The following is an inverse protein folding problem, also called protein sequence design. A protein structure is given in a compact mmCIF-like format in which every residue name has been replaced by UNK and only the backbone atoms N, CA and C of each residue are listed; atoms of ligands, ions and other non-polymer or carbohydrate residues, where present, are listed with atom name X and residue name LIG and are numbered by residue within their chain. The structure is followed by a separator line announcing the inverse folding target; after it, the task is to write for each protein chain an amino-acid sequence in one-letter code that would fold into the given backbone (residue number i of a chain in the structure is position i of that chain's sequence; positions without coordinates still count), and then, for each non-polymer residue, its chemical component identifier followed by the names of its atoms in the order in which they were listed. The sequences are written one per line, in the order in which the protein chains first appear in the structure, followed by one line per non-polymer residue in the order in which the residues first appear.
data_IF_150796333760
#
_entry.id   IF_150796333760
#
_cell.length_a   1.000
_cell.length_b   1.000
_cell.length_c   1.000
_cell.angle_alpha   90.00
_cell.angle_beta   90.00
_cell.angle_gamma   90.00
#
_symmetry.space_group_name_H-M   'P 1'
#
loop_
_entity.id
_entity.type
_entity.pdbx_description
1 polymer ?
#
# COMPACT_ATOMS: atom_id res chain seq x y z
N UNK A 1 3.57 -2.84 22.84
CA UNK A 1 3.16 -3.23 21.91
C UNK A 1 1.78 -2.52 21.64
N UNK A 2 1.18 -2.43 20.36
CA UNK A 2 -0.02 -2.20 19.94
C UNK A 2 -0.88 -3.01 19.19
N UNK A 3 -2.33 -2.82 18.84
CA UNK A 3 -2.93 -3.76 18.12
C UNK A 3 -3.04 -3.46 17.04
N UNK A 4 -2.97 -3.59 16.06
CA UNK A 4 -3.93 -3.33 14.50
C UNK A 4 -4.62 -4.30 14.02
N UNK A 5 -5.82 -3.77 14.10
CA UNK A 5 -7.06 -5.20 13.40
C UNK A 5 -7.50 -4.79 12.86
N UNK A 6 -6.98 -5.56 11.21
CA UNK A 6 -7.76 -5.81 9.74
C UNK A 6 -8.99 -6.70 9.80
N UNK A 7 -9.85 -5.64 8.64
CA UNK A 7 -10.40 -6.52 8.01
C UNK A 7 -10.98 -6.31 6.60
N UNK A 8 -11.29 -7.60 5.81
CA UNK A 8 -11.26 -7.63 4.51
C UNK A 8 -12.58 -8.31 4.16
N UNK A 9 -13.33 -8.06 3.61
CA UNK A 9 -14.93 -8.25 3.39
C UNK A 9 -14.87 -8.20 1.97
N UNK A 10 -15.12 -9.37 1.10
CA UNK A 10 -15.40 -9.59 -0.38
C UNK A 10 -16.83 -9.81 -0.61
N UNK A 11 -17.63 -9.05 -1.33
CA UNK A 11 -19.09 -9.58 -1.71
C UNK A 11 -19.43 -9.52 -3.35
N UNK A 12 -19.64 -10.36 -3.67
CA UNK A 12 -20.36 -10.43 -5.88
C UNK A 12 -21.52 -11.52 -5.63
N UNK A 13 -21.91 -10.84 -6.31
CA UNK A 13 -23.28 -11.40 -6.73
C UNK A 13 -23.03 -12.43 -8.55
N UNK A 14 -22.10 -11.65 -9.24
CA UNK A 14 -21.68 -12.28 -10.20
C UNK A 14 -20.59 -12.41 -10.61
N UNK A 15 -19.30 -12.42 -9.86
CA UNK A 15 -17.77 -12.64 -9.86
C UNK A 15 -17.39 -14.18 -9.92
N UNK A 16 -18.35 -14.98 -9.29
CA UNK A 16 -18.22 -16.38 -9.16
C UNK A 16 -19.34 -17.14 -9.74
N UNK A 17 -19.65 -18.20 -10.18
CA UNK A 17 -21.24 -19.35 -9.89
C UNK A 17 -21.60 -19.15 -9.13
N UNK A 18 -21.17 -19.13 -7.76
CA UNK A 18 -21.95 -19.43 -6.54
C UNK A 18 -21.72 -17.74 -5.73
N UNK A 19 -22.80 -17.09 -5.14
CA UNK A 19 -22.21 -15.80 -4.14
C UNK A 19 -21.01 -15.76 -4.06
N UNK A 20 -20.58 -14.92 -3.65
CA UNK A 20 -18.88 -14.99 -3.01
C UNK A 20 -19.52 -13.46 -1.59
N UNK A 21 -19.32 -14.38 -0.72
CA UNK A 21 -19.53 -13.25 0.71
C UNK A 21 -18.56 -14.21 1.76
N UNK A 22 -17.77 -13.69 1.80
CA UNK A 22 -16.30 -13.46 2.73
C UNK A 22 -16.08 -12.10 3.90
N UNK A 23 -15.97 -12.53 5.05
CA UNK A 23 -15.16 -11.56 5.85
C UNK A 23 -13.74 -12.67 6.54
N UNK A 24 -12.98 -11.62 6.91
CA UNK A 24 -11.48 -12.03 7.59
C UNK A 24 -11.29 -11.24 8.24
N UNK A 25 -10.85 -11.11 9.56
CA UNK A 25 -10.27 -10.44 10.73
C UNK A 25 -9.05 -11.38 11.21
N UNK A 26 -7.80 -10.23 11.32
CA UNK A 26 -6.88 -10.56 12.46
C UNK A 26 -6.36 -9.26 13.49
N UNK A 27 -6.02 -9.99 14.41
CA UNK A 27 -5.29 -9.68 15.12
C UNK A 27 -3.77 -9.38 15.38
N UNK A 28 -3.38 -7.78 14.51
CA UNK A 28 -1.76 -8.24 14.53
C UNK A 28 -1.02 -7.35 15.28
N UNK A 29 0.17 -7.81 16.21
CA UNK A 29 1.27 -7.01 17.14
C UNK A 29 2.04 -6.49 16.38
N UNK A 30 1.98 -5.08 16.35
CA UNK A 30 3.04 -3.90 16.36
C UNK A 30 3.45 -3.42 16.94
N UNK A 31 4.65 -2.59 16.62
CA UNK A 31 5.56 -1.88 17.63
C UNK A 31 6.02 -1.00 16.86
N UNK A 32 6.94 -0.04 17.20
CA UNK A 32 7.75 1.35 16.70
C UNK A 32 9.23 0.40 15.57
N UNK A 33 9.04 1.26 14.74
CA UNK A 33 8.51 2.79 14.13
C UNK A 33 7.55 2.12 13.28
N UNK A 34 6.59 3.30 13.08
CA UNK A 34 5.52 3.09 12.38
C UNK A 34 4.73 4.57 11.81
N UNK A 35 4.32 4.56 10.82
CA UNK A 35 3.36 5.75 10.20
C UNK A 35 2.09 5.59 10.04
N UNK A 36 1.38 6.13 10.99
CA UNK A 36 -0.16 6.04 10.66
C UNK A 36 -0.67 7.17 9.64
N UNK A 37 -1.67 7.12 9.07
CA UNK A 37 -2.15 7.66 7.81
C UNK A 37 -1.53 8.67 7.16
N UNK A 38 -0.66 8.83 6.30
CA UNK A 38 0.23 9.65 5.54
C UNK A 38 0.13 9.89 3.88
N UNK A 39 0.10 11.27 3.33
CA UNK A 39 0.03 11.36 2.20
C UNK A 39 1.07 11.98 1.92
N UNK A 40 1.50 11.04 0.33
CA UNK A 40 2.86 11.69 -0.55
C UNK A 40 2.32 11.95 -1.68
N UNK A 41 3.04 12.66 -2.25
CA UNK A 41 3.13 13.09 -3.76
C UNK A 41 3.93 11.98 -4.38
N UNK A 42 2.97 10.89 -5.34
CA UNK A 42 4.37 10.35 -6.40
C UNK A 42 4.74 10.41 -7.50
N UNK A 43 5.12 10.64 -7.87
CA UNK A 43 6.85 10.62 -9.08
C UNK A 43 6.75 9.66 -10.14
N UNK A 44 6.96 9.87 -11.12
CA UNK A 44 7.53 8.70 -12.24
C UNK A 44 8.55 8.01 -11.81
N UNK A 45 9.52 8.71 -10.93
CA UNK A 45 11.28 7.90 -10.10
C UNK A 45 10.69 7.59 -9.26
N UNK A 46 10.58 6.07 -9.23
CA UNK A 46 10.20 5.09 -7.45
C UNK A 46 10.89 5.66 -6.69
N UNK A 47 12.31 5.96 -6.67
CA UNK A 47 13.33 5.97 -5.55
C UNK A 47 12.98 7.26 -5.05
N UNK A 48 12.31 8.44 -5.52
CA UNK A 48 11.91 9.76 -4.94
C UNK A 48 10.38 9.15 -3.88
N UNK A 49 10.11 8.57 -3.73
CA UNK A 49 8.60 8.04 -3.28
C UNK A 49 8.93 6.85 -2.31
N UNK A 50 9.89 6.76 -1.56
CA UNK A 50 10.04 5.92 -0.31
C UNK A 50 9.26 6.11 0.43
N UNK A 51 8.36 4.92 0.75
CA UNK A 51 6.90 4.70 2.00
C UNK A 51 7.02 4.11 2.78
N UNK A 52 8.09 3.32 3.43
CA UNK A 52 8.68 2.53 3.51
C UNK A 52 10.14 2.08 3.49
N UNK A 53 10.85 2.89 4.30
CA UNK A 53 12.74 2.56 4.25
C UNK A 53 12.94 1.20 4.84
N UNK A 54 13.79 0.77 4.11
CA UNK A 54 14.39 -0.62 3.93
C UNK A 54 15.12 -0.56 5.37
N UNK A 55 15.02 -1.60 6.32
CA UNK A 55 15.40 -1.61 7.68
C UNK A 55 15.93 -3.49 7.06
N UNK A 56 17.08 -3.43 7.36
CA UNK A 56 17.33 -5.27 7.78
C UNK A 56 16.76 -5.45 8.82
N UNK A 57 16.11 -7.18 8.37
CA UNK A 57 15.86 -7.71 9.90
C UNK A 57 14.17 -7.28 10.08
N UNK A 58 13.85 -6.41 9.77
CA UNK A 58 12.67 -5.34 10.33
C UNK A 58 11.35 -6.40 8.97
N UNK A 59 10.15 -6.82 9.64
CA UNK A 59 9.39 -6.88 8.72
C UNK A 59 7.93 -5.80 9.15
N UNK A 60 7.13 -5.93 8.44
CA UNK A 60 6.41 -4.41 7.85
C UNK A 60 4.66 -5.01 7.69
N UNK A 61 3.55 -4.70 8.10
CA UNK A 61 2.47 -4.09 7.44
C UNK A 61 2.78 -2.89 6.37
N UNK A 62 2.21 -3.08 5.71
CA UNK A 62 2.17 -1.97 4.73
C UNK A 62 0.62 -1.63 3.85
N UNK A 63 -0.29 -0.49 4.38
CA UNK A 63 -1.32 -0.46 3.64
C UNK A 63 -0.88 1.07 2.09
N UNK A 64 -1.06 0.89 1.37
CA UNK A 64 -1.00 2.43 0.11
C UNK A 64 -2.56 2.05 -0.39
N UNK A 65 -3.08 2.97 -0.69
CA UNK A 65 -4.37 3.85 -1.20
C UNK A 65 -4.16 4.54 -2.60
N UNK A 66 -4.29 4.28 -3.91
CA UNK A 66 -4.24 5.48 -4.96
C UNK A 66 -5.29 6.38 -4.87
N UNK A 67 -5.63 7.71 -4.38
CA UNK A 67 -6.45 8.41 -4.04
C UNK A 67 -7.83 8.80 -5.25
N UNK A 68 -6.51 8.66 -6.71
CA UNK A 68 -7.33 8.97 -8.25
C UNK A 68 -7.19 10.18 -8.25
N UNK A 69 -6.53 11.41 -7.56
CA UNK A 69 -6.07 12.85 -7.92
C UNK A 69 -4.72 13.10 -7.99
N UNK A 70 -4.39 13.84 -8.61
CA UNK A 70 -2.76 14.60 -8.96
C UNK A 70 -2.54 15.61 -7.38
N UNK A 71 -1.67 16.06 -7.61
CA UNK A 71 -0.85 17.04 -6.41
C UNK A 71 -1.71 18.53 -6.40
N UNK A 72 -2.94 18.57 -7.95
CA UNK A 72 -3.03 19.86 -7.38
C UNK A 72 -4.44 19.41 -7.48
N UNK A 73 -4.96 18.22 -7.02
CA UNK A 73 -6.83 17.73 -6.68
C UNK A 73 -7.42 17.42 -7.74
N UNK A 74 -6.90 17.27 -8.79
CA UNK A 74 -7.57 17.08 -10.54
C UNK A 74 -7.55 15.10 -10.64
N UNK A 75 -8.64 14.91 -10.92
CA UNK A 75 -8.70 13.66 -11.08
C UNK A 75 -8.25 13.25 -12.30
N UNK A 76 -7.32 12.27 -11.82
CA UNK A 76 -6.17 11.54 -13.02
C UNK A 76 -7.02 9.81 -13.40
N UNK A 77 -6.82 9.20 -14.45
CA UNK A 77 -6.49 7.77 -14.68
C UNK A 77 -4.90 7.06 -14.74
N UNK A 78 -4.13 7.59 -14.41
CA UNK A 78 -2.53 7.37 -13.91
C UNK A 78 -2.98 5.96 -13.28
N UNK A 79 -1.84 5.26 -13.61
CA UNK A 79 -1.94 3.82 -12.60
C UNK A 79 -0.16 4.34 -11.55
N UNK A 80 -0.50 3.49 -10.37
CA UNK A 80 0.57 3.74 -9.47
C UNK A 80 1.27 2.17 -9.19
N UNK A 81 2.42 2.28 -9.84
CA UNK A 81 3.06 0.76 -8.92
C UNK A 81 3.32 0.83 -7.67
N UNK A 82 3.22 -0.17 -6.84
CA UNK A 82 3.85 -0.26 -5.42
C UNK A 82 4.92 -1.59 -6.17
N UNK A 83 6.39 -0.86 -5.61
CA UNK A 83 7.23 -1.92 -5.97
C UNK A 83 8.20 -2.32 -4.14
N UNK A 84 8.93 -2.53 -4.94
CA UNK A 84 10.31 -3.00 -3.89
C UNK A 84 11.72 -2.01 -4.09
N UNK A 85 12.28 -1.80 -3.36
CA UNK A 85 13.68 -0.57 -3.82
C UNK A 85 13.95 -1.42 -4.79
N UNK A 86 14.60 -0.79 -5.96
CA UNK A 86 15.19 -1.56 -7.11
C UNK A 86 14.10 -2.04 -8.22
N UNK A 87 13.04 -1.17 -8.03
CA UNK A 87 11.91 -1.51 -9.29
C UNK A 87 11.49 -2.77 -9.48
N UNK A 88 11.50 -3.45 -8.12
CA UNK A 88 10.28 -4.73 -8.18
C UNK A 88 8.78 -4.10 -8.08
N UNK A 89 8.15 -4.58 -9.34
CA UNK A 89 6.84 -4.35 -8.74
C UNK A 89 5.98 -5.76 -8.63
N UNK A 90 5.43 -5.34 -7.31
CA UNK A 90 4.90 -6.43 -6.41
C UNK A 90 3.42 -5.72 -6.44
N UNK A 91 2.55 -4.96 -7.01
CA UNK A 91 1.48 -4.39 -7.17
C UNK A 91 0.86 -3.21 -7.89
N UNK A 92 0.08 -3.26 -8.82
CA UNK A 92 -0.14 -1.73 -9.58
C UNK A 92 -1.94 -1.37 -9.04
N UNK A 93 -1.94 -0.21 -9.08
CA UNK A 93 -3.29 0.50 -8.61
C UNK A 93 -3.68 1.40 -9.48
N UNK A 94 -4.84 1.08 -10.00
CA UNK A 94 -5.84 2.55 -9.82
C UNK A 94 -6.32 3.11 -9.94
N UNK A 95 -6.94 4.15 -10.06
CA UNK A 95 -7.33 5.30 -9.25
C UNK A 95 -8.28 4.75 -8.34
N UNK A 96 -8.22 5.13 -7.10
CA UNK A 96 -8.90 4.65 -6.35
C UNK A 96 -9.08 3.43 -5.53
N UNK A 97 -8.31 2.65 -6.00
CA UNK A 97 -8.04 1.06 -5.46
C UNK A 97 -6.59 0.93 -4.21
N UNK A 98 -6.83 0.36 -3.03
CA UNK A 98 -5.73 0.13 -2.64
C UNK A 98 -5.29 -1.58 -2.19
N UNK A 99 -4.35 -1.28 -1.16
CA UNK A 99 -3.68 -2.59 -0.91
C UNK A 99 -3.10 -2.51 0.57
N UNK A 100 -3.08 -3.71 0.88
CA UNK A 100 -2.58 -4.36 2.41
C UNK A 100 -1.69 -5.24 2.48
N UNK A 101 -0.71 -5.13 2.87
CA UNK A 101 0.55 -6.41 2.19
C UNK A 101 1.28 -6.52 3.64
N UNK A 102 1.49 -7.64 4.05
CA UNK A 102 2.71 -8.35 5.00
C UNK A 102 4.17 -8.01 4.29
N UNK A 103 5.06 -7.44 4.53
CA UNK A 103 6.29 -7.50 3.83
C UNK A 103 7.45 -7.85 4.58
N UNK A 104 8.30 -9.16 3.78
CA UNK A 104 9.09 -9.90 4.79
C UNK A 104 10.40 -8.81 5.17
N UNK A 105 11.08 -9.31 6.04
CA UNK A 105 12.48 -8.72 6.44
C UNK A 105 13.71 -9.02 5.58
N UNK A 106 13.92 -8.11 4.81
CA UNK A 106 14.75 -8.04 3.81
C UNK A 106 14.96 -6.62 3.54
N UNK A 107 16.13 -6.38 3.15
CA UNK A 107 17.20 -5.00 2.90
C UNK A 107 16.79 -3.58 2.04
N UNK A 108 15.05 -4.54 1.74
CA UNK A 108 14.21 -3.48 0.79
C UNK A 108 12.99 -2.63 1.18
N UNK A 109 13.10 -1.55 0.77
CA UNK A 109 12.00 -0.68 0.98
C UNK A 109 10.85 -0.58 0.52
N UNK A 110 9.58 -0.18 0.63
CA UNK A 110 8.58 0.24 -0.46
C UNK A 110 8.44 1.14 -1.02
N UNK A 111 8.41 1.44 -2.23
CA UNK A 111 8.21 2.87 -3.06
C UNK A 111 7.12 2.81 -4.33
N UNK A 112 7.01 4.25 -4.44
CA UNK A 112 5.66 3.98 -5.28
C UNK A 112 5.95 4.42 -6.86
N UNK A 113 5.45 4.16 -7.95
CA UNK A 113 5.76 4.68 -8.98
C UNK A 113 4.57 4.75 -9.58
N UNK A 114 4.53 6.51 -9.89
CA UNK A 114 3.28 6.63 -11.06
C UNK A 114 3.58 6.38 -12.60
N UNK A 115 3.12 5.81 -13.30
CA UNK A 115 2.89 5.37 -14.55
C UNK A 115 3.49 6.50 -15.53
N UNK A 116 2.50 7.70 -15.05
CA UNK A 116 2.42 9.12 -15.62
C UNK A 116 3.01 10.15 -15.14
N UNK A 117 2.71 11.84 -14.96
CA UNK A 117 2.44 12.52 -14.33
C UNK A 117 2.59 12.58 -12.94
N UNK A 118 2.15 12.86 -11.74
CA UNK A 118 2.13 12.62 -10.50
C UNK A 118 0.70 12.13 -9.95
N UNK A 119 0.58 11.80 -9.04
CA UNK A 119 -0.36 11.19 -8.12
C UNK A 119 -0.40 10.98 -7.02
N UNK A 120 -1.53 11.65 -5.93
CA UNK A 120 -1.54 11.81 -4.32
C UNK A 120 -1.68 9.75 -3.80
N UNK A 121 -1.13 9.38 -3.08
CA UNK A 121 -1.09 8.00 -2.78
C UNK A 121 -1.44 8.26 -0.91
N UNK A 122 -1.91 7.72 -0.26
CA UNK A 122 -2.57 7.26 0.64
C UNK A 122 -1.61 6.26 1.67
N UNK A 123 -0.98 6.36 2.73
CA UNK A 123 -0.08 5.23 3.00
C UNK A 123 0.43 5.17 4.53
N UNK A 124 0.03 4.00 4.80
CA UNK A 124 0.49 4.10 6.45
C UNK A 124 1.61 2.28 6.77
N UNK A 125 2.85 2.04 7.43
CA UNK A 125 3.00 1.15 7.68
C UNK A 125 3.39 0.98 9.29
N UNK A 126 3.82 -0.22 9.79
CA UNK A 126 3.82 -0.43 10.54
C UNK A 126 5.06 -2.11 11.18
N UNK A 127 5.59 -1.64 11.94
CA UNK A 127 6.69 -2.89 12.37
C UNK A 127 5.87 -3.23 12.93
N UNK A 128 6.10 -5.41 12.50
CA UNK A 128 5.33 -5.82 13.36
C UNK A 128 6.80 -6.30 14.37
N UNK A 129 5.88 -6.98 15.69
CA UNK A 129 6.34 -6.77 16.79
C UNK A 129 7.06 -8.42 16.60
#
# INVERSE_FOLDING_TARGET
MATLTPTLTLTSTDATTDQLAFSVTDSLSVTAPHVGLAKIAVSTTGANNIIQPATDGQTYYVYVKHTGVDASGSDVTTTCNIELTGDVIIGKLAAGEFMFIPVGGHSLGVQLQASSGTIVAEYAYFTKA
#
